data_IF_986273469845
#
_entry.id   IF_986273469845
#
_cell.length_a   1.000
_cell.length_b   1.000
_cell.length_c   1.000
_cell.angle_alpha   90.00
_cell.angle_beta   90.00
_cell.angle_gamma   90.00
#
_symmetry.space_group_name_H-M   'P 1'
#
loop_
_entity.id
_entity.type
_entity.pdbx_description
1 polymer ?
#
# COMPACT_ATOMS: atom_id res chain seq x y z
N UNK A 1 -19.93 -24.39 -5.77
CA UNK A 1 -19.60 -23.96 -7.12
C UNK A 1 -19.17 -22.52 -7.53
N UNK A 2 -18.08 -22.35 -8.28
CA UNK A 2 -17.98 -20.91 -8.82
C UNK A 2 -19.38 -20.67 -9.97
N UNK A 3 -19.94 -19.90 -10.18
CA UNK A 3 -20.93 -19.32 -11.04
C UNK A 3 -20.51 -18.37 -12.08
N UNK A 4 -18.89 -18.17 -11.78
CA UNK A 4 -18.81 -17.10 -12.98
C UNK A 4 -17.78 -17.79 -13.79
N UNK A 5 -17.57 -16.98 -15.32
CA UNK A 5 -16.40 -17.71 -16.32
C UNK A 5 -15.30 -17.52 -16.24
N UNK A 6 -15.39 -15.96 -15.54
CA UNK A 6 -14.05 -14.65 -15.79
C UNK A 6 -13.43 -14.97 -14.31
N UNK A 7 -14.15 -14.54 -13.20
CA UNK A 7 -13.55 -15.15 -12.18
C UNK A 7 -12.33 -16.41 -11.57
N UNK A 8 -11.43 -16.06 -11.33
CA UNK A 8 -10.68 -17.36 -10.89
C UNK A 8 -11.32 -18.10 -9.66
N UNK A 9 -11.21 -19.10 -9.18
CA UNK A 9 -11.88 -20.09 -8.38
C UNK A 9 -11.14 -19.89 -7.30
N UNK A 10 -9.97 -20.03 -7.24
CA UNK A 10 -9.53 -19.14 -5.92
C UNK A 10 -10.03 -17.37 -5.40
N UNK A 11 -10.19 -17.22 -6.31
CA UNK A 11 -10.57 -15.49 -6.00
C UNK A 11 -12.29 -15.49 -5.34
N UNK A 12 -12.77 -17.08 -6.37
CA UNK A 12 -14.97 -16.82 -5.51
C UNK A 12 -14.49 -17.45 -3.87
N UNK A 13 -13.16 -18.42 -4.20
CA UNK A 13 -13.57 -18.81 -2.93
C UNK A 13 -13.12 -17.93 -1.70
N UNK A 14 -12.13 -16.61 -2.06
CA UNK A 14 -11.81 -15.55 -1.08
C UNK A 14 -13.30 -14.61 -0.60
N UNK A 15 -14.00 -14.54 -2.03
CA UNK A 15 -15.66 -13.71 -1.69
C UNK A 15 -16.29 -14.74 -0.77
N UNK A 16 -16.18 -16.08 -0.50
CA UNK A 16 -16.94 -17.03 -0.21
C UNK A 16 -16.69 -16.89 1.33
N UNK A 17 -15.72 -16.68 1.68
CA UNK A 17 -14.86 -16.54 2.87
C UNK A 17 -15.33 -14.79 3.35
N UNK A 18 -15.40 -14.24 2.78
CA UNK A 18 -15.80 -12.63 3.18
C UNK A 18 -17.41 -12.62 3.71
N UNK A 19 -17.74 -12.97 2.79
CA UNK A 19 -19.36 -13.18 2.90
C UNK A 19 -19.93 -13.60 3.96
N UNK A 20 -18.84 -14.37 4.93
CA UNK A 20 -19.13 -14.95 6.49
C UNK A 20 -19.02 -13.38 6.98
N UNK A 21 -18.54 -12.64 7.08
CA UNK A 21 -18.26 -11.28 7.74
C UNK A 21 -19.56 -10.44 7.41
N UNK A 22 -19.98 -10.19 8.88
CA UNK A 22 -21.39 -9.10 8.93
C UNK A 22 -21.73 -7.99 7.91
N UNK A 23 -20.06 -7.40 7.91
CA UNK A 23 -20.24 -6.00 6.83
C UNK A 23 -20.25 -6.58 4.94
N UNK A 24 -20.00 -7.89 4.84
CA UNK A 24 -20.10 -8.35 3.58
C UNK A 24 -20.81 -9.41 3.53
N UNK A 25 -21.81 -9.42 4.30
CA UNK A 25 -23.01 -10.73 4.51
C UNK A 25 -23.76 -10.07 3.02
N UNK A 26 -24.66 -11.40 2.19
CA UNK A 26 -25.28 -11.58 1.11
C UNK A 26 -23.80 -11.02 -0.14
N UNK A 27 -22.69 -10.48 0.29
CA UNK A 27 -22.45 -10.59 -1.17
C UNK A 27 -22.15 -11.34 -2.34
N UNK A 28 -22.07 -12.60 -1.42
CA UNK A 28 -22.36 -13.98 -2.71
C UNK A 28 -23.59 -13.84 -3.35
N UNK A 29 -24.55 -13.53 -2.91
CA UNK A 29 -26.08 -13.79 -3.49
C UNK A 29 -26.16 -12.91 -4.33
N UNK A 30 -25.80 -11.05 -4.23
CA UNK A 30 -25.88 -10.46 -4.76
C UNK A 30 -25.17 -10.24 -5.93
N UNK A 31 -23.32 -11.01 -5.78
CA UNK A 31 -22.52 -10.77 -6.90
C UNK A 31 -23.19 -11.01 -7.94
N UNK A 32 -23.85 -12.57 -8.42
CA UNK A 32 -25.04 -12.72 -9.68
C UNK A 32 -25.37 -12.24 -9.78
N UNK A 33 -26.37 -11.18 -9.31
CA UNK A 33 -27.32 -10.49 -9.53
C UNK A 33 -26.57 -9.18 -10.33
N UNK A 34 -25.44 -8.49 -10.02
CA UNK A 34 -24.89 -7.79 -10.51
C UNK A 34 -23.51 -8.21 -11.26
N UNK A 35 -23.35 -9.12 -11.94
CA UNK A 35 -21.98 -9.93 -12.17
C UNK A 35 -21.46 -9.00 -13.15
N UNK A 36 -22.28 -7.97 -14.28
CA UNK A 36 -21.80 -7.58 -15.23
C UNK A 36 -21.34 -6.11 -14.30
N UNK A 37 -21.42 -5.58 -13.79
CA UNK A 37 -21.01 -4.56 -13.12
C UNK A 37 -19.48 -5.01 -11.87
N UNK A 38 -19.32 -6.29 -11.52
CA UNK A 38 -18.65 -6.69 -10.78
C UNK A 38 -17.26 -7.53 -12.00
N UNK A 39 -18.05 -7.42 -13.27
CA UNK A 39 -17.06 -8.00 -14.18
C UNK A 39 -16.37 -6.38 -14.68
N UNK A 40 -17.22 -5.70 -15.18
CA UNK A 40 -16.71 -3.99 -15.44
C UNK A 40 -15.38 -3.45 -14.00
N UNK A 41 -15.65 -4.00 -12.82
CA UNK A 41 -14.49 -3.53 -12.03
C UNK A 41 -13.59 -4.79 -12.24
N UNK A 42 -13.71 -6.12 -12.63
CA UNK A 42 -12.57 -6.72 -12.68
C UNK A 42 -11.50 -6.85 -13.73
N UNK A 43 -12.18 -6.00 -14.91
CA UNK A 43 -11.73 -5.90 -16.16
C UNK A 43 -11.20 -4.74 -16.38
N UNK A 44 -11.43 -3.40 -15.47
CA UNK A 44 -10.53 -2.28 -15.22
C UNK A 44 -9.11 -2.61 -15.02
N UNK A 45 -7.77 -1.58 -15.51
CA UNK A 45 -6.98 -1.46 -14.73
C UNK A 45 -6.65 -1.25 -13.61
N UNK A 46 -7.46 0.17 -12.99
CA UNK A 46 -7.30 0.47 -12.22
C UNK A 46 -8.77 0.15 -10.74
N UNK A 47 -8.80 -1.61 -10.78
CA UNK A 47 -10.57 -1.55 -10.34
C UNK A 47 -10.61 -1.17 -8.54
N UNK A 48 -9.54 -0.56 -8.08
CA UNK A 48 -9.64 0.05 -6.80
C UNK A 48 -10.15 1.23 -6.35
N UNK A 49 -10.38 1.59 -7.71
CA UNK A 49 -10.72 3.14 -8.16
C UNK A 49 -11.92 3.20 -8.67
N UNK A 50 -12.49 2.14 -9.44
CA UNK A 50 -13.95 1.87 -10.22
C UNK A 50 -15.26 1.98 -8.68
N UNK A 51 -15.96 2.30 -9.39
CA UNK A 51 -17.28 2.60 -8.42
C UNK A 51 -17.87 0.86 -8.55
N UNK A 52 -18.12 0.31 -7.04
CA UNK A 52 -19.28 -0.65 -6.87
C UNK A 52 -19.99 -1.32 -7.16
N UNK A 53 -21.07 -2.03 -7.57
CA UNK A 53 -22.02 -2.06 -8.07
C UNK A 53 -23.51 -1.86 -6.93
N UNK A 54 -23.91 -1.00 -7.40
CA UNK A 54 -25.28 -0.63 -6.24
C UNK A 54 -25.21 -0.35 -4.91
N UNK A 55 -25.53 -0.92 -4.14
CA UNK A 55 -25.49 -0.76 -2.62
C UNK A 55 -24.14 -1.10 -1.97
N UNK A 56 -23.21 -1.84 -2.79
CA UNK A 56 -21.81 -2.17 -2.68
C UNK A 56 -21.07 -0.45 -2.83
N UNK A 57 -21.52 0.36 -3.17
CA UNK A 57 -20.66 1.26 -3.11
C UNK A 57 -21.34 2.30 -1.69
N UNK A 58 -22.19 2.26 -1.13
CA UNK A 58 -22.70 2.93 -0.36
C UNK A 58 -22.53 2.67 1.26
N UNK A 59 -22.96 0.84 1.26
CA UNK A 59 -22.71 0.34 2.57
C UNK A 59 -20.91 0.08 3.02
N UNK A 60 -20.40 0.08 2.34
CA UNK A 60 -18.72 -0.53 2.25
C UNK A 60 -17.88 0.76 2.77
N UNK A 61 -17.36 1.11 3.54
CA UNK A 61 -16.50 2.03 3.68
C UNK A 61 -15.06 1.60 2.66
N UNK A 62 -14.14 2.39 2.71
CA UNK A 62 -12.83 2.33 2.20
C UNK A 62 -12.22 1.19 2.13
N UNK A 63 -11.78 0.72 3.65
CA UNK A 63 -11.17 -0.43 3.95
C UNK A 63 -12.13 -2.04 3.66
N UNK A 64 -13.17 -1.66 3.46
CA UNK A 64 -14.17 -2.94 3.28
C UNK A 64 -14.16 -2.81 1.70
N UNK A 65 -13.74 -2.01 0.96
CA UNK A 65 -14.17 -2.14 -0.34
C UNK A 65 -12.80 -2.94 -0.77
N UNK A 66 -11.39 -2.58 -0.10
CA UNK A 66 -10.11 -2.53 -0.65
C UNK A 66 -10.63 -4.35 -0.38
N UNK A 67 -10.92 -4.60 1.00
CA UNK A 67 -10.94 -6.35 0.94
C UNK A 67 -11.67 -6.82 -0.46
N UNK A 68 -12.79 -6.67 -0.67
CA UNK A 68 -13.61 -7.20 -1.80
C UNK A 68 -12.17 -6.85 -2.78
N UNK A 69 -11.59 -5.52 -3.50
CA UNK A 69 -10.08 -5.71 -4.58
C UNK A 69 -9.27 -6.84 -4.73
N UNK A 70 -9.26 -7.20 -2.76
CA UNK A 70 -8.69 -8.13 -2.72
C UNK A 70 -8.77 -9.61 -3.09
N UNK A 71 -10.15 -10.13 -2.85
CA UNK A 71 -10.67 -10.91 -3.38
C UNK A 71 -10.78 -11.26 -4.78
N UNK A 72 -10.76 -10.01 -5.26
CA UNK A 72 -11.42 -10.35 -7.34
C UNK A 72 -10.14 -9.67 -8.47
N UNK A 73 -9.14 -8.82 -7.45
CA UNK A 73 -8.04 -8.30 -8.31
C UNK A 73 -6.79 -8.51 -7.14
N UNK A 74 -6.32 -9.43 -6.75
CA UNK A 74 -5.39 -9.29 -5.50
C UNK A 74 -4.00 -8.58 -6.38
N UNK A 75 -3.48 -8.49 -7.77
CA UNK A 75 -2.24 -7.72 -8.08
C UNK A 75 -2.96 -6.09 -7.74
N UNK A 76 -4.00 -5.58 -7.44
CA UNK A 76 -4.07 -4.43 -7.28
C UNK A 76 -4.05 -3.93 -5.99
N UNK A 77 -3.91 -5.10 -4.90
CA UNK A 77 -4.35 -4.46 -3.64
C UNK A 77 -3.08 -3.61 -3.14
N UNK A 78 -1.77 -3.14 -3.56
CA UNK A 78 -0.66 -2.52 -3.36
C UNK A 78 -1.35 -1.60 -3.79
N UNK A 79 -1.92 -0.54 -5.25
CA UNK A 79 -2.28 0.47 -5.16
C UNK A 79 -3.31 0.57 -4.34
N UNK A 80 -4.62 -0.14 -4.28
CA UNK A 80 -5.43 0.00 -3.35
C UNK A 80 -4.88 0.66 -1.99
N UNK A 81 -3.89 -0.04 -1.15
CA UNK A 81 -3.56 0.09 0.02
C UNK A 81 -2.96 1.68 -0.18
N UNK A 82 -2.30 2.00 -0.81
CA UNK A 82 -1.43 3.37 -1.40
C UNK A 82 -2.57 4.31 -1.26
N UNK A 83 -3.97 4.26 -1.91
CA UNK A 83 -4.72 4.75 -2.26
C UNK A 83 -5.85 5.27 -0.54
N UNK A 84 -5.77 4.12 0.22
CA UNK A 84 -6.11 4.29 0.98
C UNK A 84 -5.60 5.06 2.74
N UNK A 85 -3.92 4.93 2.49
CA UNK A 85 -3.30 5.37 3.12
C UNK A 85 -3.11 6.88 2.94
N UNK A 86 -3.01 7.56 1.52
CA UNK A 86 -2.95 8.61 0.77
C UNK A 86 -4.38 9.32 1.30
N UNK A 87 -4.88 8.84 1.55
CA UNK A 87 -7.04 9.43 1.68
C UNK A 87 -7.16 9.34 2.90
N UNK A 88 -6.18 8.71 3.82
CA UNK A 88 -6.86 9.02 5.12
C UNK A 88 -5.28 9.57 6.23
N UNK A 89 -4.02 9.30 5.82
CA UNK A 89 -2.54 9.79 6.70
C UNK A 89 -2.15 11.07 5.67
N UNK A 90 -2.63 10.75 4.89
CA UNK A 90 -1.75 11.70 3.43
C UNK A 90 -1.07 11.43 2.83
N UNK A 91 0.02 11.65 1.39
CA UNK A 91 0.42 11.58 0.76
C UNK A 91 1.75 11.45 1.01
N UNK A 92 2.51 12.16 2.00
CA UNK A 92 3.42 11.61 2.18
C UNK A 92 4.03 10.28 3.14
N UNK A 93 2.82 9.74 3.42
CA UNK A 93 3.39 8.31 3.99
C UNK A 93 3.09 7.19 3.00
N UNK A 94 2.87 7.36 1.28
CA UNK A 94 3.32 6.32 0.51
C UNK A 94 4.34 6.71 -0.16
N UNK A 95 4.74 8.11 0.08
CA UNK A 95 6.27 8.45 -0.79
C UNK A 95 7.26 8.19 0.41
N UNK A 96 8.49 7.31 -0.60
CA UNK A 96 9.70 7.05 0.34
C UNK A 96 10.27 8.29 0.88
N UNK A 97 10.60 8.62 2.27
CA UNK A 97 11.63 9.76 2.45
C UNK A 97 12.79 10.34 2.14
N UNK A 98 13.06 10.97 1.49
CA UNK A 98 14.71 11.92 1.54
C UNK A 98 15.57 10.98 1.82
N UNK A 99 16.99 10.55 1.80
CA UNK A 99 18.28 9.92 2.31
C UNK A 99 18.38 11.22 3.05
N UNK A 100 18.75 11.29 3.98
CA UNK A 100 19.06 12.77 5.53
C UNK A 100 19.99 11.73 6.72
N UNK A 101 21.39 11.73 6.11
CA UNK A 101 21.94 11.19 6.79
C UNK A 101 22.65 12.42 8.55
N UNK A 102 21.63 13.52 7.73
CA UNK A 102 22.71 14.77 8.95
C UNK A 102 21.16 14.77 10.25
N UNK A 103 20.27 14.41 10.05
CA UNK A 103 18.71 13.77 10.94
C UNK A 103 19.14 12.44 11.16
N UNK A 104 19.24 11.81 10.34
CA UNK A 104 20.21 9.93 11.23
C UNK A 104 20.88 10.25 12.30
N UNK A 105 22.16 11.27 12.16
CA UNK A 105 23.15 11.41 12.79
C UNK A 105 22.30 12.08 14.41
N UNK A 106 21.84 13.21 14.54
CA UNK A 106 21.25 13.50 15.58
C UNK A 106 20.34 12.93 16.33
N UNK A 107 19.92 12.19 15.79
CA UNK A 107 19.06 11.10 16.31
C UNK A 107 19.67 9.85 16.80
N UNK A 108 21.23 9.82 16.23
CA UNK A 108 22.16 8.55 17.01
C UNK A 108 22.76 9.47 18.09
N UNK A 109 23.80 8.12 18.53
CA UNK A 109 24.61 8.32 19.85
C UNK A 109 25.73 7.59 19.68
N UNK A 110 26.90 7.56 20.62
CA UNK A 110 27.85 6.26 20.29
C UNK A 110 27.49 5.31 21.22
N UNK A 111 26.05 4.48 21.77
CA UNK A 111 25.34 3.49 22.08
C UNK A 111 24.51 3.34 20.72
N UNK A 112 23.84 4.29 20.14
CA UNK A 112 22.77 3.91 18.73
C UNK A 112 23.77 3.89 17.47
N UNK A 113 23.85 3.07 17.02
CA UNK A 113 24.84 3.01 15.74
C UNK A 113 23.91 2.88 14.47
N UNK A 114 24.38 3.81 13.84
CA UNK A 114 23.82 4.08 12.11
C UNK A 114 23.98 3.18 11.13
N UNK A 115 23.18 2.43 10.87
CA UNK A 115 22.83 1.24 10.10
C UNK A 115 22.49 1.64 8.16
N UNK A 116 23.71 1.34 7.48
CA UNK A 116 23.69 1.53 6.30
C UNK A 116 22.89 0.40 5.21
N UNK A 117 21.35 -0.03 4.81
CA UNK A 117 21.06 -0.71 4.15
C UNK A 117 21.00 0.02 2.72
N UNK A 118 21.76 -1.29 1.79
CA UNK A 118 22.89 -1.07 0.47
C UNK A 118 21.87 -1.04 -0.44
N UNK A 119 21.71 -1.19 -1.68
CA UNK A 119 21.08 -2.01 -3.03
C UNK A 119 22.80 -2.09 -3.78
N UNK A 120 22.65 -3.35 -4.53
CA UNK A 120 23.73 -4.00 -5.19
C UNK A 120 23.74 -2.40 -6.19
N UNK A 121 24.93 -1.69 -6.09
CA UNK A 121 25.69 -0.86 -6.91
C UNK A 121 25.51 0.77 -5.89
N UNK A 122 24.65 0.70 -4.70
CA UNK A 122 24.68 1.87 -4.08
C UNK A 122 25.87 2.09 -2.91
N UNK A 123 27.24 2.86 -3.26
CA UNK A 123 27.75 3.27 -2.13
C UNK A 123 27.80 4.57 -1.01
N UNK A 124 27.31 4.47 0.04
CA UNK A 124 27.27 5.64 0.26
C UNK A 124 28.37 6.37 1.21
N UNK A 125 29.44 5.68 1.23
CA UNK A 125 30.45 6.20 1.60
C UNK A 125 31.12 7.83 1.36
N UNK A 126 31.01 8.39 0.07
CA UNK A 126 31.24 9.11 -0.63
C UNK A 126 30.57 10.23 -0.28
N UNK A 127 29.47 10.54 0.44
CA UNK A 127 28.52 11.17 1.31
C UNK A 127 28.08 11.14 2.55
N UNK A 128 29.12 9.80 2.92
CA UNK A 128 29.51 9.99 3.94
C UNK A 128 30.48 10.67 5.09
N UNK A 129 31.90 10.46 3.80
CA UNK A 129 32.99 11.31 4.03
C UNK A 129 32.85 12.65 3.80
N UNK A 130 31.90 13.01 2.79
CA UNK A 130 31.07 14.70 2.96
C UNK A 130 30.81 15.35 4.10
N UNK A 131 29.43 14.11 4.45
CA UNK A 131 28.93 14.67 6.08
C UNK A 131 29.87 14.55 6.74
N UNK A 132 30.97 13.55 7.02
CA UNK A 132 32.08 14.05 8.19
C UNK A 132 32.85 15.28 8.10
N UNK A 133 33.38 15.34 6.77
CA UNK A 133 34.37 16.76 6.54
C UNK A 133 33.58 17.97 6.99
N UNK A 134 32.41 18.42 6.46
CA UNK A 134 31.23 19.13 6.74
C UNK A 134 30.92 19.43 8.02
N UNK A 135 30.99 18.47 8.77
CA UNK A 135 30.49 18.56 10.56
C UNK A 135 31.81 18.71 11.47
N UNK A 136 33.41 18.06 10.69
CA UNK A 136 34.30 18.73 11.63
C UNK A 136 35.10 19.68 10.94
N UNK A 137 35.02 20.45 9.86
CA UNK A 137 35.77 21.08 9.32
C UNK A 137 35.66 22.42 10.11
N UNK A 138 34.32 22.24 10.71
CA UNK A 138 34.38 24.12 11.39
C UNK A 138 34.50 24.03 12.83
N UNK A 139 34.96 22.91 13.30
CA UNK A 139 36.13 22.50 14.47
C UNK A 139 37.36 23.12 14.91
N UNK A 140 38.41 23.50 13.14
CA UNK A 140 39.39 23.41 13.19
C UNK A 140 39.79 24.95 13.59
N UNK A 141 39.07 26.33 13.23
CA UNK A 141 39.29 27.12 13.64
C UNK A 141 39.05 27.76 14.65
N UNK A 142 38.78 27.47 15.72
CA UNK A 142 38.48 27.97 17.02
C UNK A 142 39.82 27.33 18.37
N UNK A 143 41.00 26.94 18.07
CA UNK A 143 42.19 26.21 18.43
C UNK A 143 43.50 27.03 18.75
#
# INVERSE_FOLDING_TARGET
SNPTAWLPTKSWDELVRVDELERFKDIRKNFLAQKDGWKFVYDSTEPHREKFPDQWQTQLGDFQRMCVIRCIRPDKVVPAVQDFVRDHLGQKYIEPPPFDLSKSYQDSTCTTPIIFVLSPGSDPMSSLSKFADDMFSDQSDER
#
